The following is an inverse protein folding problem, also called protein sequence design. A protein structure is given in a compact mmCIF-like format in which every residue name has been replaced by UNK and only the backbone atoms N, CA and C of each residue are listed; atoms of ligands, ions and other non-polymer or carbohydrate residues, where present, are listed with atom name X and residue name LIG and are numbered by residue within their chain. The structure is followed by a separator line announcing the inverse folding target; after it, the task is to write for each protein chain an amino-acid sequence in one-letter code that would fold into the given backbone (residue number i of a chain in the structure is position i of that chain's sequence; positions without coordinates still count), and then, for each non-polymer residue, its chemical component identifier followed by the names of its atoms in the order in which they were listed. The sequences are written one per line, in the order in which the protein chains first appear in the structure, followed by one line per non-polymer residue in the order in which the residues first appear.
data_IF_780325958511
#
_entry.id   IF_780325958511
#
_cell.length_a   1.000
_cell.length_b   1.000
_cell.length_c   1.000
_cell.angle_alpha   90.00
_cell.angle_beta   90.00
_cell.angle_gamma   90.00
#
_symmetry.space_group_name_H-M   'P 1'
#
loop_
_entity.id
_entity.type
_entity.pdbx_description
1 polymer ?
#
# COMPACT_ATOMS: atom_id res chain seq x y z
N UNK A 1 -14.00 -5.22 11.45
CA UNK A 1 -13.32 -4.58 10.13
C UNK A 1 -14.56 -3.05 10.50
N UNK A 2 -13.63 -2.04 10.59
CA UNK A 2 -14.23 -0.56 10.61
C UNK A 2 -14.79 -0.36 9.58
N UNK A 3 -16.33 0.80 9.56
CA UNK A 3 -16.61 1.52 8.50
C UNK A 3 -15.74 2.30 7.35
N UNK A 4 -14.76 3.23 7.96
CA UNK A 4 -13.79 3.33 7.60
C UNK A 4 -12.58 2.81 6.45
N UNK A 5 -12.86 1.05 6.90
CA UNK A 5 -11.75 0.09 6.18
C UNK A 5 -12.68 -0.34 4.86
N UNK A 6 -14.30 -0.28 5.42
CA UNK A 6 -15.26 -1.12 4.23
C UNK A 6 -15.55 0.41 3.01
N UNK A 7 -15.43 1.26 3.57
CA UNK A 7 -15.37 2.41 2.52
C UNK A 7 -14.43 2.26 1.62
N UNK A 8 -12.98 2.37 2.19
CA UNK A 8 -11.72 1.96 1.70
C UNK A 8 -11.98 0.87 0.90
N UNK A 9 -12.08 -0.20 1.19
CA UNK A 9 -12.22 -1.60 0.74
C UNK A 9 -13.06 -1.22 -0.65
N UNK A 10 -14.45 -0.74 -0.39
CA UNK A 10 -14.87 -0.23 -1.73
C UNK A 10 -14.44 0.80 -2.99
N UNK A 11 -13.33 1.99 -2.38
CA UNK A 11 -12.64 1.99 -2.96
C UNK A 11 -11.78 1.47 -4.27
N UNK A 12 -11.05 0.33 -3.22
CA UNK A 12 -10.05 -0.08 -3.76
C UNK A 12 -10.57 -1.20 -5.04
N UNK A 13 -11.42 -2.01 -4.59
CA UNK A 13 -12.57 -2.52 -5.58
C UNK A 13 -13.07 -2.09 -6.63
N UNK A 14 -13.37 -0.69 -6.18
CA UNK A 14 -14.24 0.10 -7.49
C UNK A 14 -12.87 0.98 -8.73
N UNK A 15 -11.72 1.21 -8.09
CA UNK A 15 -10.41 1.02 -8.40
C UNK A 15 -10.02 0.81 -9.76
N UNK A 16 -10.32 -0.82 -9.08
CA UNK A 16 -9.42 -1.87 -9.73
C UNK A 16 -10.32 -2.37 -11.09
N UNK A 17 -11.50 -2.30 -10.75
CA UNK A 17 -12.87 -2.39 -11.80
C UNK A 17 -12.75 -1.22 -12.89
N UNK A 18 -12.43 0.01 -12.22
CA UNK A 18 -12.95 0.82 -13.34
C UNK A 18 -11.43 1.42 -14.30
N UNK A 19 -10.33 0.48 -13.93
CA UNK A 19 -9.11 0.38 -14.52
C UNK A 19 -8.27 1.34 -14.15
N UNK A 20 -9.08 2.15 -13.06
CA UNK A 20 -8.60 3.38 -12.39
C UNK A 20 -6.94 3.56 -11.50
N UNK A 21 -6.52 2.10 -11.03
CA UNK A 21 -5.66 1.42 -10.08
C UNK A 21 -4.99 0.27 -11.09
N UNK A 22 -3.95 0.08 -10.53
CA UNK A 22 -3.16 -1.17 -11.87
C UNK A 22 -1.97 -1.25 -10.17
N UNK A 23 -1.96 -2.68 -9.89
CA UNK A 23 -0.64 -3.16 -9.16
C UNK A 23 0.53 -3.49 -9.91
N UNK A 24 1.41 -3.09 -9.77
CA UNK A 24 2.61 -4.22 -10.22
C UNK A 24 3.26 -4.48 -9.16
N UNK A 25 4.03 -5.59 -9.56
CA UNK A 25 4.76 -6.55 -8.08
C UNK A 25 6.19 -5.87 -8.63
N UNK A 26 7.12 -5.61 -7.44
CA UNK A 26 8.98 -5.09 -7.97
C UNK A 26 9.35 -5.85 -7.49
N UNK A 27 9.10 -6.59 -5.85
CA UNK A 27 10.08 -7.61 -5.67
C UNK A 27 8.95 -8.69 -5.01
N UNK A 28 9.45 -9.71 -5.63
CA UNK A 28 8.07 -10.86 -5.30
C UNK A 28 7.37 -11.04 -3.75
N UNK A 29 5.95 -10.46 -3.86
CA UNK A 29 5.49 -10.87 -2.85
C UNK A 29 5.62 -9.77 -1.39
N UNK A 30 7.12 -8.82 -1.76
CA UNK A 30 6.98 -7.80 -0.74
C UNK A 30 6.84 -6.23 -0.83
N UNK A 31 7.19 -5.50 -2.20
CA UNK A 31 7.19 -4.67 -2.46
C UNK A 31 6.15 -4.51 -4.19
N UNK A 32 5.12 -3.39 -4.29
CA UNK A 32 3.77 -3.35 -5.31
C UNK A 32 4.03 -2.26 -5.65
N UNK A 33 4.07 -1.20 -7.06
CA UNK A 33 4.05 -0.58 -7.33
C UNK A 33 2.55 -0.41 -7.11
N UNK A 34 1.86 1.02 -7.11
CA UNK A 34 0.37 1.05 -7.22
C UNK A 34 -0.30 1.96 -8.35
N UNK A 35 -0.16 2.31 -9.32
CA UNK A 35 -0.26 3.36 -10.19
C UNK A 35 -2.05 3.84 -9.86
N UNK A 36 -2.32 4.81 -9.28
CA UNK A 36 -3.66 5.60 -9.33
C UNK A 36 -3.99 6.43 -9.67
N UNK A 37 -4.96 6.57 -10.80
CA UNK A 37 -5.61 8.08 -10.97
C UNK A 37 -6.24 8.92 -10.02
N UNK A 38 -6.75 7.49 -8.95
CA UNK A 38 -8.06 8.42 -8.28
C UNK A 38 -7.37 8.65 -6.78
N UNK A 39 -6.26 9.31 -6.71
CA UNK A 39 -5.44 9.87 -5.74
C UNK A 39 -6.03 11.46 -5.85
N UNK A 40 -5.41 12.56 -4.79
CA UNK A 40 -5.30 14.04 -5.01
C UNK A 40 -4.37 14.32 -6.35
N UNK A 41 -2.93 13.64 -6.54
CA UNK A 41 -1.79 13.72 -7.61
C UNK A 41 -2.12 12.28 -8.18
N UNK A 42 -3.20 12.56 -9.44
CA UNK A 42 -3.69 12.52 -10.90
C UNK A 42 -2.19 11.51 -11.39
N UNK A 43 -2.53 9.76 -11.54
CA UNK A 43 -1.41 9.00 -12.29
C UNK A 43 -0.03 9.01 -11.18
N UNK A 44 -0.05 9.13 -10.25
CA UNK A 44 0.55 9.25 -9.02
C UNK A 44 0.79 7.03 -8.44
N UNK A 45 2.05 6.75 -8.87
CA UNK A 45 2.82 5.93 -8.26
C UNK A 45 3.05 5.98 -6.41
N UNK A 46 2.49 4.88 -6.18
CA UNK A 46 2.46 4.71 -4.66
C UNK A 46 3.11 3.37 -4.54
N UNK A 47 4.19 3.21 -3.22
CA UNK A 47 4.40 2.22 -3.38
C UNK A 47 3.94 1.54 -1.88
N UNK A 48 4.00 0.06 -2.02
CA UNK A 48 3.22 -0.15 -1.03
C UNK A 48 4.10 -1.80 -0.22
N UNK A 49 4.14 -1.56 0.61
CA UNK A 49 5.20 -3.12 1.19
C UNK A 49 4.58 -3.51 2.33
N UNK A 50 5.06 -4.97 2.62
CA UNK A 50 4.87 -5.67 3.49
C UNK A 50 5.93 -5.86 4.24
N UNK A 51 6.42 -5.96 5.56
CA UNK A 51 7.46 -6.95 6.79
C UNK A 51 8.53 -5.74 6.13
N UNK A 52 8.07 -4.77 5.45
CA UNK A 52 9.43 -3.70 5.00
C UNK A 52 8.97 -1.79 5.42
N UNK A 53 9.75 -1.55 6.75
CA UNK A 53 9.48 -0.49 7.23
C UNK A 53 9.94 0.74 5.90
N UNK A 54 8.75 1.93 5.30
CA UNK A 54 9.12 2.66 4.70
C UNK A 54 10.35 3.93 4.94
N UNK A 55 9.90 3.60 6.42
CA UNK A 55 11.22 4.72 6.89
C UNK A 55 12.20 4.59 6.81
N UNK A 56 12.52 3.45 6.25
CA UNK A 56 13.75 2.59 6.54
C UNK A 56 14.99 2.77 4.59
N UNK A 57 13.75 3.40 3.67
CA UNK A 57 14.44 3.42 2.55
C UNK A 57 14.32 5.12 2.13
N UNK A 58 13.69 5.97 3.14
CA UNK A 58 13.51 7.38 2.81
C UNK A 58 14.71 8.33 3.27
N UNK A 59 15.99 7.99 4.01
CA UNK A 59 16.66 8.56 4.38
C UNK A 59 18.49 8.10 4.79
N UNK A 60 18.40 7.30 5.18
CA UNK A 60 19.42 6.95 5.67
C UNK A 60 19.60 5.40 5.87
N UNK A 61 21.01 4.87 5.38
CA UNK A 61 21.00 3.66 5.60
C UNK A 61 22.11 3.02 6.83
N UNK A 62 21.33 3.72 7.55
CA UNK A 62 21.84 3.10 9.41
C UNK A 62 20.81 1.84 9.45
N UNK A 63 22.21 1.48 9.90
CA UNK A 63 22.06 -0.05 10.56
C UNK A 63 20.86 -0.39 11.18
N UNK A 64 19.93 -1.35 10.59
CA UNK A 64 18.79 -1.86 11.24
C UNK A 64 19.12 -2.88 12.26
N UNK A 65 18.56 -2.50 13.36
CA UNK A 65 18.83 -4.24 14.15
C UNK A 65 18.22 -4.94 13.55
N UNK A 66 18.66 -6.40 13.12
CA UNK A 66 17.88 -7.26 12.86
C UNK A 66 16.52 -7.60 12.14
N UNK A 67 16.01 -7.72 10.88
CA UNK A 67 14.97 -7.01 10.90
C UNK A 67 14.05 -7.21 11.69
N UNK A 68 13.37 -6.66 12.55
CA UNK A 68 12.14 -7.66 13.25
C UNK A 68 10.95 -7.44 12.41
N UNK A 69 10.40 -8.54 12.08
CA UNK A 69 9.92 -8.94 10.90
C UNK A 69 8.80 -8.20 11.71
N UNK A 70 8.38 -7.16 10.62
CA UNK A 70 7.45 -6.41 11.32
C UNK A 70 6.25 -6.71 10.08
N UNK A 71 5.40 -7.44 10.45
CA UNK A 71 4.20 -7.68 9.72
C UNK A 71 3.19 -6.71 9.44
N UNK A 72 3.76 -6.21 9.17
CA UNK A 72 2.80 -4.69 9.00
C UNK A 72 2.78 -3.85 7.60
N UNK A 73 1.48 -3.82 7.10
CA UNK A 73 1.50 -2.63 5.50
C UNK A 73 1.77 -1.70 5.84
N UNK A 74 2.79 -1.00 4.56
CA UNK A 74 3.13 0.38 4.52
C UNK A 74 2.89 1.38 3.48
N UNK A 75 2.54 2.30 3.29
CA UNK A 75 1.78 2.74 2.18
C UNK A 75 2.46 4.02 1.70
N UNK A 76 3.25 4.47 0.61
CA UNK A 76 3.79 5.70 0.38
C UNK A 76 2.39 6.90 0.17
N UNK A 77 1.32 6.90 0.48
CA UNK A 77 -0.29 7.78 0.32
C UNK A 77 -0.08 8.30 1.58
N UNK A 78 -0.57 9.89 0.63
CA UNK A 78 -1.09 10.73 1.79
C UNK A 78 -2.19 10.14 3.10
N UNK A 79 -2.65 9.31 2.80
CA UNK A 79 -3.74 8.35 3.75
C UNK A 79 -3.11 7.72 4.43
N UNK A 80 -2.50 7.15 3.99
CA UNK A 80 -1.36 5.91 5.24
C UNK A 80 -0.58 6.85 6.03
N UNK A 81 -0.02 7.89 5.58
CA UNK A 81 1.35 8.70 6.49
C UNK A 81 -0.05 9.10 7.65
N UNK A 82 -1.10 9.70 7.36
CA UNK A 82 -2.02 10.29 8.52
C UNK A 82 -2.36 9.42 9.55
N UNK A 83 -2.95 8.25 9.04
CA UNK A 83 -3.87 7.57 9.73
C UNK A 83 -3.09 5.93 10.42
N UNK A 84 -2.20 5.75 9.48
CA UNK A 84 -1.24 4.12 9.83
C UNK A 84 -2.25 2.99 9.65
N UNK A 85 -3.26 3.40 8.89
CA UNK A 85 -4.24 2.39 8.76
C UNK A 85 -4.06 1.82 7.37
N UNK A 86 -4.80 0.85 6.68
CA UNK A 86 -4.99 0.14 5.37
C UNK A 86 -5.36 1.05 4.63
N UNK A 87 -5.01 1.81 3.52
CA UNK A 87 -5.43 2.42 2.73
C UNK A 87 -5.80 1.66 1.54
N UNK A 88 -6.64 2.08 0.29
CA UNK A 88 -6.86 2.01 -1.00
C UNK A 88 -6.18 1.39 -1.52
N UNK A 89 -4.90 1.84 -1.47
CA UNK A 89 -3.80 0.83 -2.10
C UNK A 89 -3.05 -0.58 -1.36
N UNK A 90 -2.92 -0.72 0.00
CA UNK A 90 -3.12 -1.49 0.28
C UNK A 90 -3.86 -2.51 0.45
N UNK A 91 -5.08 -2.49 0.36
CA UNK A 91 -6.63 -3.12 0.04
C UNK A 91 -6.29 -3.71 -1.41
N UNK A 92 -5.78 -2.93 -2.24
CA UNK A 92 -6.00 -3.36 -3.78
C UNK A 92 -4.62 -4.43 -4.30
N UNK A 93 -3.39 -4.14 -3.42
CA UNK A 93 -2.54 -5.08 -3.05
C UNK A 93 -2.94 -6.30 -2.49
N UNK A 94 -3.77 -5.91 -1.63
CA UNK A 94 -4.54 -7.48 -0.61
C UNK A 94 -5.59 -8.50 -2.23
N UNK A 95 -6.14 -7.78 -2.75
CA UNK A 95 -7.31 -7.86 -3.59
C UNK A 95 -6.35 -8.96 -4.70
N UNK A 96 -5.42 -7.92 -5.27
CA UNK A 96 -5.15 -8.76 -6.69
C UNK A 96 -4.15 -9.85 -6.43
N UNK A 97 -3.46 -10.26 -5.22
CA UNK A 97 -3.02 -10.87 -4.67
C UNK A 97 -3.48 -12.46 -3.53
N UNK A 98 -5.10 -11.72 -4.07
CA UNK A 98 -5.72 -12.65 -2.58
C UNK A 98 -5.52 -13.30 -1.31
N UNK A 99 -4.30 -11.54 -1.05
CA UNK A 99 -4.12 -11.84 0.59
C UNK A 99 -5.65 -11.38 1.63
N UNK A 100 -5.44 -12.07 2.80
CA UNK A 100 -6.96 -11.81 3.68
C UNK A 100 -6.63 -9.85 3.60
N UNK A 101 -7.62 -9.83 3.87
CA UNK A 101 -8.55 -7.48 3.87
C UNK A 101 -8.26 -7.55 5.34
#
# INVERSE_FOLDING_TARGET
MTEDTQKRLQKAFSGLSARQMRVLDIVDGRIWAVHSTMSSRQGAIYLVTYGIDQWTWDRHLHHLPDPKECPEWQCSCPDFEKRHQPCKHILAVKIMHAIPV
#
